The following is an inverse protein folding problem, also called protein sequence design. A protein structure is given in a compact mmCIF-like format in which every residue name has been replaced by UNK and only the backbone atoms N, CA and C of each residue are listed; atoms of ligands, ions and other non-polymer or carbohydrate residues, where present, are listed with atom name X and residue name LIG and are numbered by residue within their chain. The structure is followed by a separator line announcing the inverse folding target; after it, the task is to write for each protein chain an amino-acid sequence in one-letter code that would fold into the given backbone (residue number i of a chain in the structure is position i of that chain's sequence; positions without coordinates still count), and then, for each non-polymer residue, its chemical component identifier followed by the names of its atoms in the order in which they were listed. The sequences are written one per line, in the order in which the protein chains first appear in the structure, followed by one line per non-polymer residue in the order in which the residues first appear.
data_IF_325040684213
#
_entry.id   IF_325040684213
#
_cell.length_a   1.000
_cell.length_b   1.000
_cell.length_c   1.000
_cell.angle_alpha   90.00
_cell.angle_beta   90.00
_cell.angle_gamma   90.00
#
_symmetry.space_group_name_H-M   'P 1'
#
loop_
_entity.id
_entity.type
_entity.pdbx_description
1 polymer ?
#
# COMPACT_ATOMS: atom_id res chain seq x y z
N UNK A 1 -1.55 2.59 9.36
CA UNK A 1 -1.83 2.04 9.00
C UNK A 1 -0.79 0.83 9.00
N UNK A 2 0.64 1.23 8.59
CA UNK A 2 1.76 -0.36 8.56
C UNK A 2 1.50 -0.52 10.03
N UNK A 3 1.81 0.52 11.02
CA UNK A 3 1.46 -0.56 12.54
C UNK A 3 0.64 -0.81 13.60
N UNK A 4 -0.49 -0.63 12.14
CA UNK A 4 -1.94 -1.51 12.99
C UNK A 4 -1.96 -2.78 13.03
N UNK A 5 -1.60 -3.10 13.49
CA UNK A 5 -1.85 -4.74 14.02
C UNK A 5 -3.26 -5.40 13.66
N UNK A 6 -4.50 -4.58 13.31
CA UNK A 6 -5.23 -5.10 12.57
C UNK A 6 -5.66 -5.66 11.22
N UNK A 7 -4.47 -4.80 10.18
CA UNK A 7 -4.29 -5.13 9.22
C UNK A 7 -2.85 -5.62 8.67
N UNK A 8 -1.70 -5.68 9.63
CA UNK A 8 -1.10 -6.77 9.48
C UNK A 8 -0.63 -7.72 8.54
N UNK A 9 -2.00 -8.70 8.46
CA UNK A 9 -2.03 -9.86 7.62
C UNK A 9 -2.57 -9.21 6.05
N UNK A 10 -2.30 -8.15 5.96
CA UNK A 10 -3.37 -7.52 4.93
C UNK A 10 -1.74 -6.68 4.16
N UNK A 11 -1.14 -5.98 5.08
CA UNK A 11 0.02 -5.00 4.60
C UNK A 11 1.06 -4.99 5.45
N UNK A 12 2.19 -5.19 5.67
CA UNK A 12 3.32 -5.55 6.92
C UNK A 12 4.58 -4.52 6.18
N UNK A 13 5.35 -4.10 7.09
CA UNK A 13 6.91 -3.98 6.39
C UNK A 13 7.92 -4.60 6.50
N UNK A 14 8.56 -4.39 5.86
CA UNK A 14 9.50 -5.69 5.41
C UNK A 14 10.55 -5.32 6.83
N UNK A 15 11.21 -6.41 6.64
CA UNK A 15 12.09 -6.18 8.36
C UNK A 15 13.41 -4.81 8.26
N UNK A 16 13.52 -4.73 7.36
CA UNK A 16 14.22 -3.59 7.06
C UNK A 16 14.01 -2.20 6.65
N UNK A 17 11.99 -2.11 6.84
CA UNK A 17 11.79 -1.08 7.03
C UNK A 17 11.97 -0.02 5.93
N UNK A 18 12.38 -0.26 4.65
CA UNK A 18 12.67 -0.03 3.13
C UNK A 18 11.67 0.01 2.36
N UNK A 19 10.87 -1.43 2.35
CA UNK A 19 10.06 -1.49 1.81
C UNK A 19 8.70 -2.27 2.27
N UNK A 20 7.25 -2.26 1.98
CA UNK A 20 6.52 -2.60 2.49
C UNK A 20 5.51 -3.83 1.30
N UNK A 21 4.83 -5.09 1.75
CA UNK A 21 4.60 -5.90 1.28
C UNK A 21 2.89 -5.90 1.62
N UNK A 22 1.81 -5.75 0.03
CA UNK A 22 0.62 -6.18 0.55
C UNK A 22 0.54 -7.09 -0.18
N UNK A 23 -0.04 -8.36 1.14
CA UNK A 23 -0.84 -9.63 0.86
C UNK A 23 -1.70 -9.84 -0.25
N UNK A 24 -2.51 -8.85 -0.30
CA UNK A 24 -4.19 -8.91 -0.73
C UNK A 24 -4.30 -7.11 -0.86
N UNK A 25 -3.53 -7.05 -2.52
CA UNK A 25 -4.31 -5.87 -2.80
C UNK A 25 -5.78 -6.05 -3.34
N UNK A 26 -7.04 -6.36 -3.10
CA UNK A 26 -8.19 -6.50 -3.35
C UNK A 26 -8.78 -6.12 -1.80
N UNK A 27 -8.67 -6.88 -1.12
CA UNK A 27 -9.18 -6.60 0.92
C UNK A 27 -8.60 -5.76 0.97
N UNK A 28 -7.08 -5.36 0.62
CA UNK A 28 -6.79 -3.84 1.18
C UNK A 28 -7.13 -2.57 0.81
N UNK A 29 -8.25 -3.30 -0.72
CA UNK A 29 -8.49 -1.80 -1.37
C UNK A 29 -9.67 -1.61 -1.03
N UNK A 30 -10.12 -2.24 -0.38
CA UNK A 30 -11.66 -2.42 0.22
C UNK A 30 -11.69 -1.95 1.25
N UNK A 31 -10.84 -2.74 2.45
CA UNK A 31 -10.99 -2.48 3.73
C UNK A 31 -9.89 -1.11 4.46
N UNK A 32 -9.19 -1.17 3.88
CA UNK A 32 -8.04 -0.22 4.10
C UNK A 32 -8.13 1.39 3.36
N UNK A 33 -8.38 1.42 2.01
CA UNK A 33 -8.17 2.33 1.69
C UNK A 33 -9.31 3.23 1.84
N UNK A 34 -10.40 2.42 1.98
CA UNK A 34 -11.38 3.79 2.63
C UNK A 34 -11.48 4.19 3.93
N UNK A 35 -10.68 3.73 4.81
CA UNK A 35 -10.20 4.00 6.14
C UNK A 35 -9.02 5.03 6.22
N UNK A 36 -7.90 5.33 5.36
CA UNK A 36 -7.19 5.99 5.39
C UNK A 36 -7.33 7.06 4.26
N UNK A 37 -8.12 7.20 3.05
CA UNK A 37 -8.37 7.66 2.17
C UNK A 37 -9.69 7.89 1.38
N UNK A 38 -10.02 8.85 0.85
CA UNK A 38 -11.74 9.35 0.20
C UNK A 38 -12.42 8.84 -0.88
N UNK A 39 -11.16 7.39 -1.34
CA UNK A 39 -11.43 6.96 -2.71
C UNK A 39 -10.57 5.52 -2.33
N UNK A 40 -10.93 4.38 -2.80
CA UNK A 40 -10.33 2.94 -2.69
C UNK A 40 -10.13 2.45 -3.98
N UNK A 41 -9.84 3.36 -4.20
CA UNK A 41 -9.03 2.72 -5.85
C UNK A 41 -7.21 2.84 -5.51
N UNK A 42 -6.87 1.32 -5.33
CA UNK A 42 -5.38 0.51 -6.03
C UNK A 42 -4.59 1.67 -6.98
N UNK A 43 -4.93 1.80 -7.74
CA UNK A 43 -4.26 2.68 -8.61
C UNK A 43 -3.63 4.02 -8.38
N UNK A 44 -4.89 4.74 -7.65
CA UNK A 44 -4.23 6.06 -7.15
C UNK A 44 -3.54 6.29 -5.94
N UNK A 45 -3.65 4.78 -4.97
CA UNK A 45 -2.81 4.53 -4.15
C UNK A 45 -1.34 3.97 -4.39
N UNK A 46 -1.01 3.41 -5.52
CA UNK A 46 0.25 3.24 -6.12
C UNK A 46 0.95 4.71 -6.57
N UNK A 47 0.19 5.61 -7.36
CA UNK A 47 0.27 6.83 -7.66
C UNK A 47 1.17 7.35 -6.58
N UNK A 48 0.07 7.58 -5.30
CA UNK A 48 1.15 8.49 -4.40
C UNK A 48 2.24 8.10 -4.09
N UNK A 49 2.38 6.71 -4.15
CA UNK A 49 3.92 5.53 -3.41
C UNK A 49 4.92 6.50 -4.39
N UNK A 50 4.60 5.99 -5.60
CA UNK A 50 5.70 6.71 -6.89
C UNK A 50 5.42 8.06 -6.81
N UNK A 51 4.91 9.35 -6.19
CA UNK A 51 4.95 10.29 -6.36
C UNK A 51 5.88 10.81 -5.29
N UNK A 52 6.16 9.92 -3.86
CA UNK A 52 7.05 10.46 -2.90
C UNK A 52 8.34 9.92 -3.17
N UNK A 53 8.31 9.05 -3.90
CA UNK A 53 10.20 8.69 -4.48
C UNK A 53 10.28 8.69 -5.61
N UNK A 54 11.16 10.04 -5.97
CA UNK A 54 11.57 10.24 -7.68
C UNK A 54 12.35 9.37 -7.80
N UNK A 55 11.69 8.46 -8.43
CA UNK A 55 12.31 7.26 -9.68
C UNK A 55 10.85 6.26 -10.37
N UNK A 56 10.36 7.11 -11.52
CA UNK A 56 9.90 6.33 -12.54
C UNK A 56 10.02 5.05 -12.70
N UNK A 57 9.87 3.75 -12.74
CA UNK A 57 9.54 2.82 -12.98
C UNK A 57 9.13 1.70 -12.26
N UNK A 58 7.53 1.16 -12.19
CA UNK A 58 6.80 -0.07 -11.88
C UNK A 58 7.00 -1.06 -12.93
N UNK A 59 7.94 -1.57 -12.84
CA UNK A 59 7.76 -2.75 -13.75
C UNK A 59 7.02 -3.61 -12.82
N UNK A 60 5.99 -3.96 -13.88
CA UNK A 60 5.11 -5.06 -13.32
C UNK A 60 5.86 -6.20 -14.00
N UNK A 61 6.08 -7.31 -13.08
CA UNK A 61 6.47 -8.82 -13.54
C UNK A 61 5.76 -9.74 -12.09
#
# INVERSE_FOLDING_TARGET
MLEDASIQHLISWSERGDIFRVYNSTTFSKVVLPQYFKHSNWQSFIRQLNISSVDCSINYK
#
